data_IF_891183162723
#
_entry.id   IF_891183162723
#
_cell.length_a   1.000
_cell.length_b   1.000
_cell.length_c   1.000
_cell.angle_alpha   90.00
_cell.angle_beta   90.00
_cell.angle_gamma   90.00
#
_symmetry.space_group_name_H-M   'P 1'
#
loop_
_entity.id
_entity.type
_entity.pdbx_description
1 polymer ?
#
# COMPACT_ATOMS: atom_id res chain seq x y z
N UNK A 1 -8.15 13.64 -3.69
CA UNK A 1 -8.38 12.20 -3.66
C UNK A 1 -6.99 11.22 -4.62
N UNK A 2 -7.20 12.19 -5.07
CA UNK A 2 -5.52 12.37 -6.06
C UNK A 2 -4.21 12.55 -5.41
N UNK A 3 -4.43 13.58 -4.92
CA UNK A 3 -3.34 14.23 -4.67
C UNK A 3 -2.77 13.13 -3.45
N UNK A 4 -2.95 12.92 -2.72
CA UNK A 4 -3.38 12.06 -1.46
C UNK A 4 -2.55 11.06 -1.78
N UNK A 5 -3.55 10.29 -2.73
CA UNK A 5 -2.88 8.47 -3.64
C UNK A 5 -1.71 8.75 -4.36
N UNK A 6 -0.94 10.14 -4.53
CA UNK A 6 0.23 10.50 -5.06
C UNK A 6 1.45 10.97 -3.89
N UNK A 7 0.88 11.74 -3.24
CA UNK A 7 1.66 12.07 -2.03
C UNK A 7 2.38 11.17 -1.01
N UNK A 8 1.64 10.14 -0.83
CA UNK A 8 1.74 9.05 0.78
C UNK A 8 2.55 8.07 -0.44
N UNK A 9 3.60 8.14 -0.20
CA UNK A 9 4.79 6.69 -1.21
C UNK A 9 5.39 5.86 -0.39
N UNK A 10 4.92 5.01 -0.93
CA UNK A 10 6.11 3.02 -0.10
C UNK A 10 7.27 3.86 0.44
N UNK A 11 7.73 2.81 1.37
CA UNK A 11 9.03 3.23 2.10
C UNK A 11 9.83 2.61 1.51
N UNK A 12 10.15 2.96 0.15
CA UNK A 12 11.30 2.25 -1.25
C UNK A 12 12.56 3.29 -1.28
N UNK A 13 13.69 2.75 -1.36
CA UNK A 13 14.64 3.68 -1.57
C UNK A 13 15.39 3.17 -2.91
N UNK A 14 16.12 3.89 -3.23
CA UNK A 14 16.68 3.83 -4.50
C UNK A 14 17.55 2.52 -5.38
N UNK A 15 17.46 1.92 -4.50
CA UNK A 15 17.81 0.37 -4.72
C UNK A 15 17.04 -0.57 -4.10
N UNK A 16 15.46 0.04 -3.92
CA UNK A 16 14.07 -1.25 -3.50
C UNK A 16 14.66 -1.51 -1.82
N UNK A 17 15.54 -1.00 -1.40
CA UNK A 17 15.96 -1.24 0.43
C UNK A 17 14.42 -0.07 0.95
N UNK A 18 13.95 -0.61 2.34
CA UNK A 18 13.15 -0.03 2.75
C UNK A 18 13.78 1.63 3.45
N UNK A 19 13.12 2.68 3.28
CA UNK A 19 13.19 3.56 3.44
C UNK A 19 12.26 3.57 5.19
N UNK A 20 13.18 3.59 6.29
CA UNK A 20 12.41 3.49 7.72
C UNK A 20 12.87 5.04 7.90
N UNK A 21 11.94 5.19 8.75
CA UNK A 21 11.41 6.11 9.55
C UNK A 21 12.36 6.45 11.31
N UNK A 22 12.95 7.32 11.82
CA UNK A 22 13.40 7.50 13.32
C UNK A 22 12.14 6.75 14.12
N UNK A 23 11.95 5.60 14.45
CA UNK A 23 11.20 5.71 15.57
C UNK A 23 11.68 6.18 17.29
N UNK A 24 10.73 6.61 17.91
CA UNK A 24 11.25 7.14 19.68
C UNK A 24 11.92 6.32 19.97
N UNK A 25 12.25 5.03 19.44
CA UNK A 25 12.78 4.11 20.49
C UNK A 25 14.48 3.84 20.10
N UNK A 26 15.28 4.62 18.89
CA UNK A 26 16.18 4.17 18.90
C UNK A 26 16.17 3.31 17.39
N UNK A 27 15.29 2.62 17.40
CA UNK A 27 14.74 1.30 16.03
C UNK A 27 14.56 2.51 14.82
N UNK A 28 14.96 2.05 13.31
CA UNK A 28 14.61 1.90 12.64
C UNK A 28 13.15 1.15 11.59
N UNK A 29 11.81 1.93 11.57
CA UNK A 29 10.79 1.18 11.38
C UNK A 29 9.76 1.62 10.25
N UNK A 30 8.90 0.63 9.52
CA UNK A 30 8.00 1.23 8.47
C UNK A 30 6.69 1.36 9.15
N UNK A 31 5.74 2.83 8.93
CA UNK A 31 4.77 2.95 8.96
C UNK A 31 4.31 2.40 7.98
N UNK A 32 3.23 1.08 8.43
CA UNK A 32 2.41 0.26 7.49
C UNK A 32 1.18 1.02 7.18
N UNK A 33 0.84 2.02 8.43
CA UNK A 33 -0.68 2.43 7.52
C UNK A 33 -0.16 3.58 7.07
N UNK A 34 0.32 4.53 7.06
CA UNK A 34 1.11 5.74 6.43
C UNK A 34 1.76 5.43 5.01
N UNK A 35 2.61 4.89 5.35
CA UNK A 35 3.23 4.25 3.97
C UNK A 35 2.36 3.11 2.93
N UNK A 36 1.68 1.83 3.32
CA UNK A 36 0.72 0.78 2.44
C UNK A 36 -0.51 1.08 2.78
N UNK A 37 -1.42 0.74 3.29
CA UNK A 37 -2.45 0.39 3.65
C UNK A 37 -3.52 1.63 2.72
N UNK A 38 -2.96 3.07 3.60
CA UNK A 38 -3.61 4.10 3.36
C UNK A 38 -3.16 4.58 1.94
N UNK A 39 -2.08 4.33 1.66
CA UNK A 39 -1.44 5.39 -0.14
C UNK A 39 -2.87 4.16 -0.89
N UNK A 40 -2.74 2.60 -0.74
CA UNK A 40 -3.27 1.51 -1.29
C UNK A 40 -5.12 1.87 -1.49
N UNK A 41 -5.64 2.33 -0.22
CA UNK A 41 -6.97 2.65 -0.55
C UNK A 41 -7.43 3.90 -1.02
N UNK A 42 -6.69 5.08 -1.24
CA UNK A 42 -6.47 5.90 -2.21
C UNK A 42 -6.55 6.32 -3.48
N UNK A 43 -5.56 5.16 -3.93
CA UNK A 43 -5.66 5.05 -5.39
C UNK A 43 -6.55 4.29 -5.93
N UNK A 44 -7.38 2.55 -5.10
CA UNK A 44 -7.97 2.17 -5.43
C UNK A 44 -9.42 2.73 -5.39
N UNK A 45 -9.35 4.36 -4.28
CA UNK A 45 -10.66 5.09 -4.23
C UNK A 45 -10.84 5.92 -5.48
N UNK A 46 -9.57 6.23 -5.93
CA UNK A 46 -9.23 6.78 -7.45
C UNK A 46 -9.78 6.30 -8.43
N UNK A 47 -9.53 5.28 -8.47
CA UNK A 47 -9.95 4.35 -9.95
C UNK A 47 -11.59 3.66 -9.82
N UNK A 48 -11.80 3.59 -8.23
CA UNK A 48 -13.48 3.27 -8.23
C UNK A 48 -13.93 4.35 -8.49
N UNK A 49 -14.04 5.55 -8.42
CA UNK A 49 -14.42 7.00 -8.75
C UNK A 49 -14.55 7.22 -10.23
N UNK A 50 -13.42 6.66 -11.13
CA UNK A 50 -13.14 6.72 -12.36
C UNK A 50 -13.90 6.04 -13.36
N UNK A 51 -14.69 4.38 -12.78
CA UNK A 51 -15.48 3.83 -13.06
C UNK A 51 -16.86 4.13 -12.72
N UNK A 52 -17.54 5.02 -11.81
CA UNK A 52 -18.50 5.60 -11.14
C UNK A 52 -19.11 4.45 -10.04
N UNK A 53 -18.02 3.70 -9.34
CA UNK A 53 -18.39 2.89 -8.22
C UNK A 53 -19.00 3.42 -7.25
N UNK A 54 -19.89 2.44 -6.49
CA UNK A 54 -20.36 2.96 -5.61
C UNK A 54 -20.33 2.18 -4.05
N UNK A 55 -19.42 1.13 -4.32
CA UNK A 55 -18.66 0.29 -3.16
C UNK A 55 -17.93 1.01 -2.25
N UNK A 56 -18.58 0.73 -0.92
CA UNK A 56 -17.58 1.23 0.38
C UNK A 56 -16.11 0.87 0.58
N UNK A 57 -16.10 -0.80 0.45
CA UNK A 57 -15.07 -0.90 1.08
C UNK A 57 -14.17 -1.42 -0.15
N UNK A 58 -12.55 -1.38 0.35
CA UNK A 58 -11.57 -1.89 -0.72
C UNK A 58 -11.44 -2.96 -1.55
N UNK A 59 -11.43 -3.88 -0.69
CA UNK A 59 -12.12 -5.03 -1.80
C UNK A 59 -13.14 -5.12 -3.28
N UNK A 60 -13.73 -4.86 -2.72
CA UNK A 60 -14.93 -4.90 -3.43
C UNK A 60 -15.10 -3.64 -4.37
N UNK A 61 -14.44 -2.21 -4.30
CA UNK A 61 -14.21 -1.30 -5.15
C UNK A 61 -12.77 -1.71 -6.30
N UNK A 62 -12.19 -2.92 -5.99
CA UNK A 62 -10.78 -3.55 -6.46
C UNK A 62 -11.68 -4.27 -7.55
N UNK A 63 -12.65 -5.12 -6.90
CA UNK A 63 -13.38 -6.37 -7.94
C UNK A 63 -14.06 -5.40 -9.15
N UNK A 64 -14.81 -4.28 -9.01
CA UNK A 64 -15.45 -3.52 -9.65
C UNK A 64 -14.62 -2.96 -10.54
N UNK A 65 -13.37 -2.74 -10.04
CA UNK A 65 -12.06 -1.89 -11.16
C UNK A 65 -12.00 -2.62 -12.28
N UNK A 66 -11.29 -4.23 -11.66
CA UNK A 66 -11.10 -5.67 -12.31
C UNK A 66 -11.73 -5.58 -13.34
N UNK A 67 -13.26 -5.97 -12.85
CA UNK A 67 -14.52 -6.02 -14.27
C UNK A 67 -13.96 -5.15 -14.96
N UNK A 68 -14.30 -3.95 -14.89
CA UNK A 68 -14.15 -2.57 -15.78
C UNK A 68 -13.40 -2.51 -16.55
N UNK A 69 -11.87 -3.20 -16.39
CA UNK A 69 -10.79 -3.66 -17.45
C UNK A 69 -10.18 -2.46 -17.37
N UNK A 70 -9.93 -1.36 -16.41
CA UNK A 70 -9.27 -0.07 -16.10
C UNK A 70 -7.74 -0.34 -16.34
N UNK A 71 -7.36 -1.24 -15.75
CA UNK A 71 -6.17 -1.53 -15.53
C UNK A 71 -5.26 -2.57 -16.22
N UNK A 72 -4.01 -2.74 -16.79
CA UNK A 72 -3.17 -3.36 -17.16
C UNK A 72 -3.30 -4.88 -16.88
N UNK A 73 -3.91 -5.69 -17.56
CA UNK A 73 -3.93 -6.91 -16.81
C UNK A 73 -3.54 -7.36 -16.14
N UNK A 74 -4.31 -8.40 -15.27
CA UNK A 74 -3.38 -8.94 -14.28
C UNK A 74 -2.69 -7.90 -12.65
N UNK A 75 -2.98 -6.41 -13.03
CA UNK A 75 -2.83 -5.62 -11.80
C UNK A 75 -3.73 -4.98 -11.04
N UNK A 76 -5.10 -5.27 -11.06
CA UNK A 76 -6.01 -5.26 -10.10
C UNK A 76 -5.64 -6.36 -9.11
N UNK A 77 -5.70 -7.56 -9.53
CA UNK A 77 -5.25 -8.71 -8.82
C UNK A 77 -3.81 -8.69 -7.78
N UNK A 78 -2.92 -8.13 -8.60
CA UNK A 78 -1.66 -7.81 -7.75
C UNK A 78 -1.76 -6.51 -7.08
N UNK A 79 -2.94 -5.58 -6.79
CA UNK A 79 -3.36 -4.20 -5.97
C UNK A 79 -4.13 -4.83 -4.97
N UNK A 80 -5.19 -6.24 -5.29
CA UNK A 80 -5.62 -6.81 -4.04
C UNK A 80 -4.81 -7.58 -3.21
N UNK A 81 -3.99 -8.64 -4.23
CA UNK A 81 -2.79 -9.25 -3.18
C UNK A 81 -1.91 -8.42 -2.32
N UNK A 82 -1.26 -7.18 -2.60
CA UNK A 82 -0.82 -6.25 -2.03
C UNK A 82 -1.00 -5.45 -1.05
N UNK A 83 -2.81 -5.39 -1.06
CA UNK A 83 -3.36 -4.61 -0.39
C UNK A 83 -3.70 -5.70 1.30
N UNK A 84 -4.05 -7.33 0.84
CA UNK A 84 -4.58 -8.24 1.60
C UNK A 84 -3.07 -8.18 2.50
N UNK A 85 -1.59 -8.69 2.00
CA UNK A 85 -0.97 -8.73 2.15
C UNK A 85 -0.24 -7.86 3.53
N UNK A 86 0.17 -6.56 3.20
CA UNK A 86 0.48 -5.65 3.70
C UNK A 86 -0.59 -5.32 5.39
N UNK A 87 -1.96 -5.28 4.62
CA UNK A 87 -3.03 -5.22 5.92
C UNK A 87 -2.80 -6.31 7.00
N UNK A 88 -2.47 -7.87 6.80
CA UNK A 88 -2.08 -8.99 7.56
C UNK A 88 -0.56 -8.86 8.11
N UNK A 89 0.37 -8.42 7.75
CA UNK A 89 1.32 -8.08 8.04
C UNK A 89 0.97 -7.20 9.41
N UNK A 90 0.56 -6.01 9.30
CA UNK A 90 0.38 -5.03 10.07
C UNK A 90 -1.00 -5.71 11.50
N UNK A 91 -1.76 -6.49 10.78
CA UNK A 91 -2.54 -7.18 11.90
C UNK A 91 -1.91 -8.06 12.57
N UNK A 92 -0.75 -9.10 12.12
CA UNK A 92 0.02 -9.79 12.89
C UNK A 92 1.20 -9.12 14.02
N UNK A 93 1.34 -8.14 13.39
CA UNK A 93 2.25 -7.16 14.09
C UNK A 93 1.52 -6.67 15.52
N UNK A 94 0.46 -6.08 15.15
CA UNK A 94 -0.83 -5.46 16.18
C UNK A 94 -0.95 -6.68 17.16
N UNK A 95 -1.24 -7.64 16.94
CA UNK A 95 -1.39 -8.57 17.47
C UNK A 95 -0.59 -9.51 18.35
N UNK A 96 0.81 -9.38 18.03
CA UNK A 96 1.98 -9.85 18.63
C UNK A 96 2.23 -8.65 20.02
N UNK A 97 1.60 -7.20 19.67
CA UNK A 97 2.20 -6.10 20.65
C UNK A 97 0.46 -7.02 21.57
N UNK A 98 -0.30 -6.82 21.41
CA UNK A 98 -1.35 -7.20 22.38
C UNK A 98 -1.12 -8.62 23.55
N UNK A 99 -0.27 -9.67 22.61
CA UNK A 99 0.39 -11.02 23.45
C UNK A 99 1.33 -10.38 24.24
N UNK A 100 1.92 -9.85 24.25
CA UNK A 100 2.87 -9.22 24.98
C UNK A 100 3.00 -7.71 25.98
N UNK A 101 1.45 -7.54 25.89
CA UNK A 101 0.98 -6.46 27.13
C UNK A 101 1.62 -5.18 26.53
N UNK A 102 1.81 -4.55 25.16
CA UNK A 102 2.65 -3.43 24.63
C UNK A 102 1.06 -2.71 24.07
N UNK A 103 1.04 -1.73 23.82
CA UNK A 103 0.24 -0.63 23.16
C UNK A 103 0.63 -1.19 21.56
N UNK A 104 -0.60 -1.74 20.84
CA UNK A 104 -0.24 -1.49 19.40
C UNK A 104 0.02 -0.30 18.55
N UNK A 105 0.84 -0.58 17.83
CA UNK A 105 1.07 0.86 16.69
C UNK A 105 0.62 0.33 15.47
N UNK A 106 1.64 1.24 14.79
CA UNK A 106 1.28 1.25 12.99
C UNK A 106 2.71 0.56 12.68
N UNK A 107 3.85 1.06 13.55
CA UNK A 107 5.50 0.62 12.87
C UNK A 107 5.72 -0.46 13.04
N UNK A 108 6.61 -1.25 12.12
CA UNK A 108 7.12 -2.70 12.33
C UNK A 108 8.89 -2.15 11.81
N UNK A 109 9.40 -2.70 12.62
CA UNK A 109 10.95 -3.17 12.51
C UNK A 109 10.98 -4.28 11.39
N UNK A 110 11.58 -4.02 9.87
CA UNK A 110 12.15 -5.00 9.26
C UNK A 110 12.98 -5.73 9.73
N UNK A 111 13.68 -5.65 10.88
CA UNK A 111 14.38 -6.26 11.62
C UNK A 111 13.95 -7.80 12.17
N UNK A 112 12.58 -7.09 12.80
CA UNK A 112 11.54 -8.45 13.45
C UNK A 112 11.25 -9.15 12.34
N UNK A 113 11.07 -9.16 11.04
CA UNK A 113 10.60 -9.80 10.08
C UNK A 113 11.62 -11.02 9.33
N UNK A 114 10.78 -12.30 9.10
CA UNK A 114 11.66 -13.34 8.44
C UNK A 114 12.29 -12.47 7.15
N UNK A 115 13.42 -13.10 6.36
CA UNK A 115 13.82 -12.64 5.27
C UNK A 115 12.60 -12.80 3.93
N UNK A 116 11.91 -14.06 4.10
CA UNK A 116 10.81 -14.42 3.24
C UNK A 116 9.51 -13.30 3.77
N UNK A 117 9.13 -12.72 4.77
CA UNK A 117 8.33 -12.11 4.98
C UNK A 117 8.88 -10.12 4.32
N UNK A 118 9.78 -9.84 4.48
CA UNK A 118 10.88 -9.32 4.52
C UNK A 118 10.65 -8.92 2.84
N UNK A 119 10.68 -10.07 2.01
CA UNK A 119 11.05 -9.94 0.57
C UNK A 119 9.60 -9.59 -0.12
N UNK A 120 8.54 -10.22 0.41
CA UNK A 120 7.22 -10.10 0.13
C UNK A 120 6.48 -9.09 0.43
N UNK A 121 7.30 -7.94 1.49
CA UNK A 121 6.67 -7.19 1.98
C UNK A 121 7.17 -5.86 0.79
N UNK A 122 8.34 -6.16 0.23
CA UNK A 122 9.08 -5.22 -1.05
C UNK A 122 8.68 -5.18 -1.72
N UNK A 123 8.18 -6.44 -1.97
CA UNK A 123 7.36 -6.66 -3.41
C UNK A 123 6.07 -6.14 -3.64
N UNK A 124 5.15 -6.41 -2.31
CA UNK A 124 4.11 -5.45 -2.27
C UNK A 124 3.93 -4.18 -2.59
N UNK A 125 5.22 -3.39 -1.94
CA UNK A 125 5.19 -2.19 -2.10
C UNK A 125 5.49 -1.76 -3.53
N UNK A 126 6.23 -2.51 -3.75
CA UNK A 126 7.00 -2.25 -5.42
C UNK A 126 5.85 -2.27 -6.30
N UNK A 127 4.36 -2.82 -6.15
CA UNK A 127 3.24 -2.81 -6.78
C UNK A 127 2.50 -1.87 -6.71
N UNK A 128 2.46 -1.19 -5.41
CA UNK A 128 1.85 0.22 -5.02
C UNK A 128 2.71 1.14 -5.83
N UNK A 129 3.94 1.25 -5.40
CA UNK A 129 4.88 2.17 -6.25
C UNK A 129 4.57 2.55 -7.61
N UNK A 130 4.48 0.97 -8.52
CA UNK A 130 3.65 1.15 -10.06
C UNK A 130 2.82 1.05 -10.30
N UNK A 131 1.71 1.17 -9.44
CA UNK A 131 0.40 1.78 -9.29
C UNK A 131 0.20 2.82 -9.13
N UNK A 132 0.93 3.30 -8.24
CA UNK A 132 1.13 5.05 -8.45
C UNK A 132 1.55 6.25 -9.57
N UNK A 133 2.66 5.47 -10.11
CA UNK A 133 2.79 5.80 -11.65
C UNK A 133 1.82 6.02 -12.47
N UNK A 134 1.60 4.36 -12.63
CA UNK A 134 0.33 4.43 -13.03
C UNK A 134 -0.77 5.46 -13.42
N UNK A 135 -1.53 5.66 -12.44
CA UNK A 135 -2.16 6.43 -11.81
C UNK A 135 -2.06 8.13 -12.59
N UNK A 136 -0.48 8.72 -12.11
CA UNK A 136 -0.06 9.41 -12.45
C UNK A 136 -0.03 9.71 -14.42
N UNK A 137 0.22 8.67 -14.72
CA UNK A 137 0.26 8.56 -15.69
C UNK A 137 -1.09 8.24 -16.79
N UNK A 138 -2.38 7.95 -16.20
CA UNK A 138 -3.61 7.70 -17.07
C UNK A 138 -4.54 9.26 -16.81
N UNK A 139 -3.90 9.55 -15.57
CA UNK A 139 -5.37 10.77 -15.32
C UNK A 139 -4.31 12.41 -15.37
N UNK A 140 -3.11 12.49 -15.35
CA UNK A 140 -2.20 13.26 -15.80
C UNK A 140 -2.46 13.75 -17.26
N UNK A 141 -2.28 12.56 -17.70
CA UNK A 141 -2.34 12.80 -19.98
C UNK A 141 -3.05 13.14 -20.18
N UNK A 142 -4.13 13.76 -19.58
CA UNK A 142 -5.27 14.85 -19.72
C UNK A 142 -5.07 16.15 -20.06
N UNK A 143 -3.67 16.61 -19.24
CA UNK A 143 -3.37 17.67 -19.01
C UNK A 143 -2.35 18.18 -19.19
N UNK A 144 -1.79 17.72 -20.88
CA UNK A 144 -1.21 18.38 -21.71
C UNK A 144 -2.26 19.86 -22.47
N UNK A 145 -1.33 20.88 -22.30
CA UNK A 145 -2.28 22.19 -22.86
C UNK A 145 -1.68 21.95 -24.32
#
# INVERSE_FOLDING_TARGET
MARNALLRTPPLGFFKGFVMEPSGQHSRSINMKRRGTAPLADLIRVHALAIGSRARNSFARLQEIIEADILPHGRGQDLRDALEFISMVRIRHQALDLDAERQPDNNIEPENLSDFERKNLKDAFQILSNAQKFLKYRYQAGRIR
#
